data_IF_834770387132
#
_entry.id   IF_834770387132
#
_cell.length_a   1.000
_cell.length_b   1.000
_cell.length_c   1.000
_cell.angle_alpha   90.00
_cell.angle_beta   90.00
_cell.angle_gamma   90.00
#
_symmetry.space_group_name_H-M   'P 1'
#
loop_
_entity.id
_entity.type
_entity.pdbx_description
1 polymer ?
#
# COMPACT_ATOMS: atom_id res chain seq x y z
N UNK A 1 18.60 -3.33 -4.82
CA UNK A 1 17.58 -2.58 -4.05
C UNK A 1 16.25 -3.06 -5.12
N UNK A 2 15.74 -3.41 -4.57
CA UNK A 2 13.93 -3.45 -5.08
C UNK A 2 13.17 -1.67 -5.37
N UNK A 3 13.03 -2.04 -7.06
CA UNK A 3 12.44 -1.06 -7.18
C UNK A 3 11.34 -0.44 -6.30
N UNK A 4 11.07 0.81 -5.85
CA UNK A 4 9.63 1.33 -5.65
C UNK A 4 8.32 1.00 -6.14
N UNK A 5 7.38 0.31 -5.60
CA UNK A 5 5.79 -0.16 -6.00
C UNK A 5 5.30 1.53 -5.61
N UNK A 6 4.30 1.46 -6.57
CA UNK A 6 3.66 2.83 -6.93
C UNK A 6 2.09 2.08 -6.59
N UNK A 7 1.43 2.59 -5.28
CA UNK A 7 0.00 2.29 -5.54
C UNK A 7 -0.53 3.61 -5.64
N UNK A 8 -2.09 3.29 -6.36
CA UNK A 8 -3.21 4.48 -6.68
C UNK A 8 -4.33 4.29 -5.43
N UNK A 9 -4.47 5.49 -4.52
CA UNK A 9 -5.34 4.62 -3.52
C UNK A 9 -6.46 5.88 -3.94
N UNK A 10 -7.43 5.55 -4.38
CA UNK A 10 -8.70 6.88 -4.88
C UNK A 10 -7.99 7.80 -5.70
N UNK A 11 -7.38 7.67 -6.45
CA UNK A 11 -6.64 8.72 -7.23
C UNK A 11 -5.51 9.15 -6.43
N UNK A 12 -4.84 9.32 -5.05
CA UNK A 12 -3.55 9.65 -4.75
C UNK A 12 -2.52 8.55 -4.35
N UNK A 13 -1.47 9.26 -4.86
CA UNK A 13 -0.21 8.16 -5.06
C UNK A 13 0.62 8.26 -4.41
N UNK A 14 1.01 6.80 -4.09
CA UNK A 14 1.82 6.32 -2.67
C UNK A 14 2.98 5.62 -3.38
N UNK A 15 4.28 5.94 -2.48
CA UNK A 15 5.54 5.01 -2.98
C UNK A 15 6.13 4.53 -1.90
N UNK A 16 6.30 3.17 -2.04
CA UNK A 16 6.63 2.26 -0.84
C UNK A 16 7.23 0.90 -1.34
N UNK A 17 7.96 0.26 -0.72
CA UNK A 17 8.73 -1.28 -0.91
C UNK A 17 7.94 -2.34 -0.93
N UNK A 18 7.88 -3.19 -1.61
CA UNK A 18 7.81 -4.67 -1.64
C UNK A 18 7.41 -4.53 0.01
N UNK A 19 8.67 -4.99 0.72
CA UNK A 19 8.75 -5.45 2.59
C UNK A 19 7.95 -4.63 3.25
N UNK A 20 8.05 -3.46 3.02
CA UNK A 20 6.89 -2.70 3.84
C UNK A 20 5.45 -3.31 3.38
N UNK A 21 5.21 -3.02 2.30
CA UNK A 21 3.71 -3.76 1.69
C UNK A 21 3.64 -5.50 2.25
N UNK A 22 4.58 -6.36 2.40
CA UNK A 22 4.22 -7.47 2.78
C UNK A 22 4.74 -8.09 4.13
N UNK A 23 4.89 -7.06 5.04
CA UNK A 23 5.25 -7.03 6.54
C UNK A 23 4.68 -8.04 7.32
N UNK A 24 3.07 -7.70 6.97
CA UNK A 24 1.75 -8.14 7.72
C UNK A 24 1.30 -8.94 7.01
N UNK A 25 0.82 -10.28 6.95
CA UNK A 25 -0.53 -11.07 6.66
C UNK A 25 -1.54 -10.15 6.41
N UNK A 26 -1.99 -10.22 5.05
CA UNK A 26 -3.40 -9.26 5.06
C UNK A 26 -3.68 -9.08 3.17
N UNK A 27 -4.36 -8.09 3.00
CA UNK A 27 -4.77 -7.72 1.84
C UNK A 27 -2.99 -7.59 0.74
N UNK A 28 -2.33 -6.78 1.08
CA UNK A 28 -0.68 -6.34 0.57
C UNK A 28 -0.21 -7.55 0.26
N UNK A 29 0.08 -8.41 1.25
CA UNK A 29 0.86 -9.14 1.10
C UNK A 29 0.38 -10.62 0.32
N UNK A 30 -1.08 -10.81 0.53
CA UNK A 30 -1.90 -11.79 -0.84
C UNK A 30 -1.62 -11.29 -1.66
N UNK A 31 -2.06 -9.76 -2.62
CA UNK A 31 -2.06 -9.75 -3.39
C UNK A 31 -0.54 -9.73 -3.95
N UNK A 32 0.40 -9.58 -3.65
CA UNK A 32 2.24 -9.54 -3.85
C UNK A 32 2.78 -10.62 -3.75
N UNK A 33 1.82 -11.59 -3.39
CA UNK A 33 2.82 -12.96 -3.12
C UNK A 33 2.32 -13.97 -3.62
N UNK A 34 0.69 -13.77 -4.01
CA UNK A 34 -0.04 -14.72 -4.90
C UNK A 34 -0.19 -14.53 -6.53
N UNK A 35 -0.95 -15.12 -6.79
CA UNK A 35 -1.14 -15.30 -8.60
C UNK A 35 -2.53 -14.46 -8.95
N UNK A 36 -2.70 -13.47 -7.49
CA UNK A 36 -4.19 -12.72 -7.46
C UNK A 36 -3.73 -12.19 -8.75
N UNK A 37 -4.85 -11.69 -9.99
CA UNK A 37 -4.79 -10.52 -10.58
C UNK A 37 -5.04 -9.18 -9.92
N UNK A 38 -3.78 -8.61 -10.03
CA UNK A 38 -3.68 -7.17 -10.13
C UNK A 38 -4.17 -6.14 -11.10
N UNK A 39 -4.65 -5.47 -10.74
CA UNK A 39 -5.28 -4.25 -11.55
C UNK A 39 -4.29 -3.35 -11.54
N UNK A 40 -4.25 -2.70 -12.50
CA UNK A 40 -3.00 -1.29 -12.66
C UNK A 40 -3.14 -0.70 -13.81
N UNK A 41 -3.45 0.44 -13.61
CA UNK A 41 -3.90 1.94 -14.25
C UNK A 41 -2.66 1.88 -15.65
N UNK A 42 -2.89 2.83 -15.96
CA UNK A 42 -2.30 2.85 -17.98
C UNK A 42 -0.55 3.44 -17.31
N UNK A 43 -0.48 3.85 -16.47
CA UNK A 43 0.70 4.66 -15.76
C UNK A 43 1.43 3.24 -15.24
N UNK A 44 0.90 2.05 -14.74
CA UNK A 44 1.06 0.61 -14.36
C UNK A 44 1.39 0.66 -12.62
N UNK A 45 0.50 1.62 -12.15
CA UNK A 45 0.28 1.50 -10.84
C UNK A 45 -0.82 0.77 -10.36
N UNK A 46 -0.56 0.39 -8.77
CA UNK A 46 -1.13 -0.78 -8.55
C UNK A 46 -2.49 0.02 -8.15
N UNK A 47 -4.24 0.02 -8.64
CA UNK A 47 -5.21 0.75 -8.10
C UNK A 47 -5.43 0.11 -7.03
N UNK A 48 -5.95 0.84 -6.09
CA UNK A 48 -6.73 0.36 -4.50
C UNK A 48 -7.99 0.91 -4.84
N UNK A 49 -9.10 0.71 -5.39
CA UNK A 49 -10.27 1.48 -4.41
C UNK A 49 -10.61 1.77 -3.19
N UNK A 50 -10.27 2.81 -2.40
CA UNK A 50 -10.18 3.14 -1.02
C UNK A 50 -9.96 4.69 -0.67
N UNK A 51 -10.82 5.60 -0.03
CA UNK A 51 -10.57 6.83 0.24
C UNK A 51 -8.91 6.74 0.74
N UNK A 52 -8.16 7.93 0.61
CA UNK A 52 -6.95 7.60 0.80
C UNK A 52 -6.67 8.33 2.09
N UNK A 53 -7.79 9.36 3.26
CA UNK A 53 -7.13 10.23 4.25
C UNK A 53 -6.44 9.46 5.04
N UNK A 54 -6.74 8.31 5.53
CA UNK A 54 -5.77 6.88 6.48
C UNK A 54 -4.71 6.68 5.75
N UNK A 55 -4.36 6.31 4.43
CA UNK A 55 -3.75 5.87 4.04
C UNK A 55 -2.34 5.85 4.53
N UNK A 56 -2.20 7.04 5.03
CA UNK A 56 -0.57 7.78 4.87
C UNK A 56 -0.61 6.73 6.48
N UNK A 57 -1.44 7.10 7.49
CA UNK A 57 -1.43 6.66 8.41
C UNK A 57 -1.22 5.10 8.59
N UNK A 58 -2.08 3.93 7.84
CA UNK A 58 -1.88 3.17 7.93
C UNK A 58 -0.33 2.27 7.46
N UNK A 59 0.35 3.45 6.08
CA UNK A 59 1.62 3.12 5.27
C UNK A 59 2.81 2.76 6.44
N UNK A 60 2.47 4.22 7.80
CA UNK A 60 3.42 4.08 8.48
C UNK A 60 3.12 2.95 9.91
N UNK A 61 2.27 2.91 10.12
CA UNK A 61 2.09 1.46 10.75
C UNK A 61 2.68 0.25 10.26
N UNK A 62 2.83 -0.06 8.73
CA UNK A 62 3.37 -0.79 8.09
C UNK A 62 4.71 -0.82 8.14
N UNK A 63 5.36 0.68 7.97
CA UNK A 63 6.99 0.96 8.00
C UNK A 63 7.63 0.74 9.44
N UNK A 64 6.88 0.94 10.62
CA UNK A 64 7.31 1.13 12.08
C UNK A 64 6.61 0.17 12.81
N UNK A 65 5.59 -0.33 12.59
CA UNK A 65 5.06 -1.50 13.54
C UNK A 65 4.37 -0.67 14.95
N UNK A 66 4.33 0.62 14.56
CA UNK A 66 3.64 1.26 15.90
C UNK A 66 3.31 2.58 15.07
N UNK A 67 2.13 3.58 15.28
CA UNK A 67 1.74 4.53 14.97
C UNK A 67 1.17 5.00 16.18
N UNK A 68 0.96 6.38 16.50
CA UNK A 68 -0.14 7.27 16.62
C UNK A 68 -1.49 7.65 15.99
N UNK A 69 -2.93 7.74 16.24
CA UNK A 69 -3.64 7.88 15.92
C UNK A 69 -4.07 9.02 16.07
N UNK A 70 -4.65 9.41 15.27
CA UNK A 70 -5.09 11.43 15.25
C UNK A 70 -6.10 11.30 16.32
N UNK A 71 -6.26 12.46 17.11
CA UNK A 71 -6.94 12.97 18.24
C UNK A 71 -8.21 13.20 17.49
N UNK A 72 -9.97 12.58 18.35
CA UNK A 72 -10.84 12.38 17.70
C UNK A 72 -11.63 13.92 17.08
#
# INVERSE_FOLDING_TARGET
MSSPIQLDVGGTLFKTSKSTLTRFDGFFKTMLETNVPIERNQSGHIFIDRDPTHFQVILNFMRDSDVDLPDS
#
